data_IF_976576815771
#
_entry.id   IF_976576815771
#
_cell.length_a   1.000
_cell.length_b   1.000
_cell.length_c   1.000
_cell.angle_alpha   90.00
_cell.angle_beta   90.00
_cell.angle_gamma   90.00
#
_symmetry.space_group_name_H-M   'P 1'
#
loop_
_entity.id
_entity.type
_entity.pdbx_description
1 polymer ?
#
# COMPACT_ATOMS: atom_id res chain seq x y z
N UNK A 1 18.88 -6.96 66.79
CA UNK A 1 17.74 -6.53 65.78
C UNK A 1 18.28 -6.40 64.78
N UNK A 2 17.62 -6.36 63.44
CA UNK A 2 17.31 -6.58 62.02
C UNK A 2 18.69 -5.73 61.10
N UNK A 3 19.50 -6.47 60.59
CA UNK A 3 19.86 -6.25 59.44
C UNK A 3 19.39 -5.59 58.54
N UNK A 4 19.84 -4.40 57.87
CA UNK A 4 19.49 -3.53 56.53
C UNK A 4 19.72 -4.66 55.02
N UNK A 5 18.72 -4.76 54.72
CA UNK A 5 18.71 -5.76 53.09
C UNK A 5 18.34 -4.46 52.88
N UNK A 6 19.39 -3.99 51.76
CA UNK A 6 19.03 -2.90 50.78
C UNK A 6 19.82 -3.37 49.97
N UNK A 7 19.53 -4.53 49.02
CA UNK A 7 19.66 -4.77 47.55
C UNK A 7 18.65 -5.64 46.90
N UNK A 8 18.18 -5.00 46.91
CA UNK A 8 17.04 -5.09 45.14
C UNK A 8 16.34 -4.11 43.72
N UNK A 9 17.45 -3.06 43.81
CA UNK A 9 17.25 -2.65 43.03
C UNK A 9 17.93 -2.08 41.53
N UNK A 10 18.58 -3.27 41.52
CA UNK A 10 19.37 -2.96 40.09
C UNK A 10 19.80 -4.45 39.03
N UNK A 11 18.66 -4.74 38.87
CA UNK A 11 18.35 -6.34 37.94
C UNK A 11 17.02 -5.70 37.35
N UNK A 12 16.58 -4.92 37.02
CA UNK A 12 15.77 -4.45 35.46
C UNK A 12 16.02 -3.90 34.43
N UNK A 13 17.28 -3.59 34.02
CA UNK A 13 17.85 -2.84 33.19
C UNK A 13 18.52 -2.92 32.37
N UNK A 14 18.90 -4.62 32.51
CA UNK A 14 20.36 -5.44 31.75
C UNK A 14 19.38 -6.44 31.09
N UNK A 15 18.54 -6.37 30.20
CA UNK A 15 17.60 -6.97 29.45
C UNK A 15 16.25 -6.45 28.36
N UNK A 16 16.83 -4.97 27.89
CA UNK A 16 16.24 -4.57 26.80
C UNK A 16 17.36 -5.43 25.41
N UNK A 17 17.00 -6.63 25.16
CA UNK A 17 17.40 -7.26 24.12
C UNK A 17 16.39 -6.46 22.80
N UNK A 18 16.78 -5.11 22.17
CA UNK A 18 16.17 -4.95 21.16
C UNK A 18 16.28 -6.07 20.49
N UNK A 19 15.90 -7.05 20.44
CA UNK A 19 14.89 -7.59 19.21
C UNK A 19 15.22 -6.67 18.00
N UNK A 20 16.42 -6.28 16.86
CA UNK A 20 16.22 -5.78 15.61
C UNK A 20 15.58 -7.09 15.16
N UNK A 21 14.03 -6.70 15.07
CA UNK A 21 13.62 -7.68 13.98
C UNK A 21 14.20 -7.03 12.69
N UNK A 22 15.14 -7.58 11.84
CA UNK A 22 15.32 -7.00 11.02
C UNK A 22 14.67 -7.12 10.01
N UNK A 23 13.81 -5.59 9.13
CA UNK A 23 13.33 -5.54 8.39
C UNK A 23 13.93 -6.22 7.14
N UNK A 24 12.66 -6.70 6.40
CA UNK A 24 13.49 -7.43 5.27
C UNK A 24 12.93 -6.41 4.29
N UNK A 25 14.30 -6.37 3.45
CA UNK A 25 14.04 -5.40 2.17
C UNK A 25 13.38 -6.42 1.10
N UNK A 26 12.32 -5.44 0.23
CA UNK A 26 11.86 -6.39 -1.31
C UNK A 26 13.52 -6.59 -2.19
N UNK A 27 13.73 -8.27 -2.76
CA UNK A 27 13.92 -8.24 -3.72
C UNK A 27 14.08 -7.00 -4.90
N UNK A 28 14.66 -6.43 -5.44
CA UNK A 28 14.38 -5.45 -6.00
C UNK A 28 15.89 -5.62 -7.16
N UNK A 29 14.92 -5.41 -8.62
CA UNK A 29 16.21 -5.42 -9.88
C UNK A 29 17.29 -5.11 -9.79
N UNK A 30 18.53 -5.85 -10.26
CA UNK A 30 19.96 -5.29 -10.26
C UNK A 30 20.08 -3.96 -11.19
N UNK A 31 19.42 -3.63 -12.18
CA UNK A 31 19.83 -2.56 -12.80
C UNK A 31 19.09 -1.10 -11.68
N UNK A 32 18.05 -1.39 -10.71
CA UNK A 32 17.57 -0.33 -10.20
C UNK A 32 18.74 -0.16 -8.63
N UNK A 33 18.93 -1.39 -8.53
CA UNK A 33 19.56 -1.56 -6.98
C UNK A 33 21.19 -0.74 -7.55
N UNK A 34 21.59 -0.52 -8.52
CA UNK A 34 23.12 -0.03 -8.95
C UNK A 34 22.79 1.51 -9.17
N UNK A 35 21.72 1.50 -10.23
CA UNK A 35 21.31 3.30 -9.94
C UNK A 35 20.38 3.76 -8.81
N UNK A 36 19.86 3.43 -8.07
CA UNK A 36 19.31 3.67 -7.15
C UNK A 36 19.67 3.53 -5.74
N UNK A 37 19.49 4.27 -4.25
CA UNK A 37 19.39 4.00 -3.11
C UNK A 37 18.22 4.16 -2.10
N UNK A 38 18.10 2.87 -1.34
CA UNK A 38 16.97 3.17 -0.68
C UNK A 38 16.16 4.61 0.00
N UNK A 39 14.94 4.74 -0.32
CA UNK A 39 14.60 6.13 0.29
C UNK A 39 13.68 5.49 1.35
N UNK A 40 13.88 5.96 2.81
CA UNK A 40 13.20 6.32 3.85
C UNK A 40 12.05 6.69 3.99
N UNK A 41 11.03 6.28 3.76
CA UNK A 41 9.58 7.06 3.96
C UNK A 41 9.32 7.53 5.27
N UNK A 42 9.10 8.74 5.68
CA UNK A 42 8.72 9.53 7.10
C UNK A 42 7.14 9.54 6.73
N UNK A 43 6.34 9.07 7.43
CA UNK A 43 4.70 9.83 8.01
C UNK A 43 4.94 10.89 9.01
N UNK A 44 4.53 12.52 8.43
CA UNK A 44 4.58 13.30 9.60
C UNK A 44 2.77 12.94 9.69
N UNK A 45 2.35 13.63 10.34
CA UNK A 45 1.44 13.87 11.26
C UNK A 45 -0.22 14.09 10.70
N UNK A 46 -0.90 12.97 11.14
CA UNK A 46 -1.93 12.82 10.29
C UNK A 46 -3.06 14.13 11.17
N UNK A 47 -3.92 14.85 9.82
CA UNK A 47 -5.19 15.54 10.43
C UNK A 47 -6.42 15.16 10.48
N UNK A 48 -7.45 15.69 10.44
CA UNK A 48 -9.06 15.18 10.41
C UNK A 48 -9.21 14.92 9.11
N UNK A 49 -9.38 14.27 8.37
CA UNK A 49 -9.89 14.25 6.74
C UNK A 49 -8.77 14.34 5.95
N UNK A 50 -7.88 14.12 6.41
CA UNK A 50 -6.31 14.06 5.34
C UNK A 50 -5.46 12.97 5.71
N UNK A 51 -5.18 12.64 4.18
CA UNK A 51 -3.98 11.25 3.65
C UNK A 51 -2.74 11.61 4.92
N UNK A 52 -1.61 10.52 5.10
CA UNK A 52 -0.57 10.77 5.76
C UNK A 52 0.36 11.88 4.83
N UNK A 53 1.17 12.44 6.04
CA UNK A 53 1.95 13.73 5.36
C UNK A 53 2.81 12.78 5.06
N UNK A 54 2.94 12.13 3.58
CA UNK A 54 4.49 11.07 3.32
C UNK A 54 5.67 11.91 2.94
N UNK A 55 7.14 11.47 3.45
CA UNK A 55 7.97 12.14 2.61
C UNK A 55 8.99 11.11 2.79
N UNK A 56 9.89 11.32 1.57
CA UNK A 56 10.37 10.72 1.62
C UNK A 56 11.85 10.69 0.19
N UNK A 57 13.66 11.10 0.29
CA UNK A 57 14.33 12.14 -0.43
C UNK A 57 13.88 13.25 -0.81
N UNK A 58 13.98 13.85 -1.74
CA UNK A 58 13.40 15.32 -1.91
C UNK A 58 11.67 15.76 -2.56
N UNK A 59 10.91 14.59 -1.97
CA UNK A 59 9.39 14.51 -2.26
C UNK A 59 8.55 14.58 -1.11
N UNK A 60 8.00 15.68 -1.08
CA UNK A 60 6.75 15.44 0.50
C UNK A 60 5.82 15.81 0.03
N UNK A 61 4.61 15.66 0.35
CA UNK A 61 3.06 15.97 0.69
C UNK A 61 3.12 17.38 1.57
N UNK A 62 2.33 17.86 0.38
CA UNK A 62 2.29 19.86 1.01
C UNK A 62 0.94 19.91 1.09
N UNK A 63 -0.06 19.07 0.42
CA UNK A 63 -1.57 19.74 0.66
C UNK A 63 -1.99 18.66 0.40
N UNK A 64 -3.23 17.76 1.15
CA UNK A 64 -3.94 16.70 1.03
C UNK A 64 -5.17 17.00 1.53
N UNK A 65 -6.44 16.04 0.91
CA UNK A 65 -7.87 15.85 1.52
C UNK A 65 -7.90 14.43 1.41
N UNK A 66 -8.57 13.74 2.37
CA UNK A 66 -9.67 12.38 2.63
C UNK A 66 -11.04 13.07 1.90
N UNK A 67 -11.43 11.95 0.85
CA UNK A 67 -12.57 12.26 0.15
C UNK A 67 -13.21 11.55 1.26
N UNK A 68 -14.70 11.30 0.42
CA UNK A 68 -15.82 10.34 0.98
C UNK A 68 -15.67 9.12 0.81
N UNK A 69 -15.82 8.47 1.52
CA UNK A 69 -16.05 6.87 1.54
C UNK A 69 -17.41 6.55 1.67
N UNK A 70 -18.09 6.41 0.50
CA UNK A 70 -19.33 5.69 0.29
C UNK A 70 -19.20 4.17 0.14
N UNK A 71 -20.83 3.70 1.22
CA UNK A 71 -19.95 1.95 1.62
C UNK A 71 -22.14 1.82 1.18
N UNK A 72 -22.28 0.61 0.22
CA UNK A 72 -23.94 0.34 0.01
C UNK A 72 -23.74 -1.17 -0.27
N UNK A 73 -24.60 -1.66 0.72
CA UNK A 73 -25.02 -2.73 0.60
C UNK A 73 -26.47 -3.16 0.21
N UNK A 74 -26.54 -4.15 -0.25
CA UNK A 74 -27.79 -4.98 -1.07
C UNK A 74 -28.17 -6.83 -0.51
N UNK A 75 -28.87 -7.00 0.30
CA UNK A 75 -28.95 -8.48 0.29
C UNK A 75 -30.42 -8.75 0.10
N UNK A 76 -29.92 -10.08 -0.03
CA UNK A 76 -32.02 -10.67 -0.26
C UNK A 76 -32.75 -10.80 1.13
N UNK A 77 -34.22 -11.18 1.10
CA UNK A 77 -35.10 -11.17 1.91
C UNK A 77 -34.47 -12.12 3.26
N UNK A 78 -33.96 -12.70 3.08
CA UNK A 78 -32.87 -13.70 3.92
C UNK A 78 -31.41 -13.42 4.60
N UNK A 79 -30.91 -12.30 4.00
CA UNK A 79 -29.79 -12.23 3.95
C UNK A 79 -28.96 -13.36 3.49
N UNK A 80 -29.23 -13.96 2.63
CA UNK A 80 -28.43 -15.24 2.30
C UNK A 80 -27.48 -14.77 0.63
N UNK A 81 -27.52 -13.43 0.37
CA UNK A 81 -27.31 -13.00 -0.91
C UNK A 81 -26.77 -11.80 -0.06
N UNK A 82 -25.19 -11.23 -0.44
CA UNK A 82 -25.04 -9.46 -0.03
C UNK A 82 -24.03 -9.37 -1.04
N UNK A 83 -24.46 -8.34 -1.90
CA UNK A 83 -23.58 -7.53 -2.71
C UNK A 83 -23.25 -5.96 -1.53
N UNK A 84 -21.74 -5.93 -1.79
CA UNK A 84 -21.50 -4.53 -0.93
C UNK A 84 -20.50 -4.37 -1.97
N UNK A 85 -20.67 -2.57 -2.22
CA UNK A 85 -19.51 -1.61 -3.33
C UNK A 85 -19.11 -0.71 -2.18
N UNK A 86 -17.90 -0.37 -1.85
CA UNK A 86 -17.12 1.21 -1.49
C UNK A 86 -16.63 1.18 -1.89
N UNK A 87 -16.78 3.12 -2.02
CA UNK A 87 -15.31 4.03 -2.86
C UNK A 87 -15.08 4.52 -1.99
N UNK A 88 -13.84 4.98 -2.04
CA UNK A 88 -13.01 5.89 -1.20
C UNK A 88 -12.57 6.43 -1.97
N UNK A 89 -12.21 7.69 -1.80
CA UNK A 89 -11.77 8.99 -2.58
C UNK A 89 -10.25 9.71 -1.65
N UNK A 90 -9.64 10.23 -2.55
CA UNK A 90 -8.58 10.85 -1.78
C UNK A 90 -7.88 11.92 -2.68
N UNK A 91 -7.27 12.97 -2.44
CA UNK A 91 -6.25 13.71 -3.55
C UNK A 91 -5.33 14.09 -2.58
N UNK A 92 -4.34 14.62 -3.64
CA UNK A 92 -3.15 14.99 -2.37
C UNK A 92 -1.88 16.07 -3.22
N UNK A 93 -1.49 16.57 -3.51
CA UNK A 93 -0.26 17.81 -4.02
C UNK A 93 1.11 17.00 -3.28
N UNK A 94 2.11 16.04 -4.06
CA UNK A 94 3.31 15.79 -3.65
C UNK A 94 4.12 17.54 -4.37
N UNK A 95 5.62 17.68 -4.14
CA UNK A 95 6.54 18.37 -4.20
C UNK A 95 7.55 18.06 -4.02
N UNK A 96 8.80 18.38 -5.26
CA UNK A 96 10.18 18.08 -5.27
C UNK A 96 10.54 18.95 -4.70
N UNK A 97 12.18 19.50 -4.50
CA UNK A 97 12.87 20.42 -3.80
C UNK A 97 12.88 21.49 -4.21
N UNK A 98 13.13 21.33 -6.03
CA UNK A 98 12.87 22.40 -7.15
C UNK A 98 11.12 23.08 -7.30
N UNK A 99 10.27 22.78 -6.34
CA UNK A 99 9.29 23.33 -6.59
C UNK A 99 8.13 22.99 -7.49
N UNK A 100 8.23 21.89 -8.61
CA UNK A 100 7.51 21.32 -9.50
C UNK A 100 6.41 20.14 -7.68
N UNK A 101 5.29 20.33 -8.78
CA UNK A 101 3.75 19.93 -8.27
C UNK A 101 3.29 18.80 -8.97
N UNK A 102 3.20 17.31 -7.82
CA UNK A 102 1.83 16.59 -8.60
C UNK A 102 1.00 16.89 -7.89
N UNK A 103 -0.30 17.21 -8.80
CA UNK A 103 -1.76 16.88 -7.97
C UNK A 103 -2.24 15.36 -8.44
N UNK A 104 -2.66 14.69 -7.64
CA UNK A 104 -2.90 13.16 -7.49
C UNK A 104 -4.32 13.84 -7.27
N UNK A 105 -5.29 13.27 -7.77
CA UNK A 105 -6.93 12.46 -7.79
C UNK A 105 -7.00 11.00 -7.44
N UNK A 106 -7.41 10.24 -6.56
CA UNK A 106 -7.68 8.91 -6.59
C UNK A 106 -8.48 8.28 -6.16
N UNK A 107 -8.86 7.24 -6.87
CA UNK A 107 -10.51 6.27 -6.16
C UNK A 107 -10.29 4.73 -6.29
N UNK A 108 -10.23 4.25 -5.23
CA UNK A 108 -10.76 3.29 -4.89
C UNK A 108 -12.35 2.31 -4.69
N UNK A 109 -12.21 1.13 -5.71
CA UNK A 109 -13.70 0.97 -5.49
C UNK A 109 -13.26 -0.67 -5.57
N UNK A 110 -14.22 -0.94 -4.31
CA UNK A 110 -14.47 -2.60 -3.86
C UNK A 110 -15.66 -3.16 -3.82
N UNK A 111 -15.98 -4.14 -4.72
CA UNK A 111 -17.33 -4.51 -4.73
C UNK A 111 -17.05 -5.92 -4.14
N UNK A 112 -17.83 -6.39 -3.56
CA UNK A 112 -17.45 -7.74 -2.84
C UNK A 112 -19.11 -8.51 -2.97
N UNK A 113 -19.07 -9.89 -3.34
CA UNK A 113 -20.02 -10.47 -3.54
C UNK A 113 -20.00 -12.09 -2.66
N UNK A 114 -20.95 -12.08 -1.82
CA UNK A 114 -21.23 -12.97 -1.23
C UNK A 114 -22.28 -13.92 -1.01
N UNK A 115 -22.06 -15.01 -0.47
CA UNK A 115 -23.18 -16.11 0.26
C UNK A 115 -22.91 -16.58 1.39
N UNK A 116 -24.23 -16.20 2.18
CA UNK A 116 -24.16 -17.01 3.18
C UNK A 116 -24.95 -17.92 4.07
N UNK A 117 -24.35 -18.85 4.56
CA UNK A 117 -25.40 -20.20 4.65
C UNK A 117 -26.93 -19.39 5.80
N UNK A 118 -27.54 -20.22 5.35
CA UNK A 118 -28.95 -19.50 6.24
C UNK A 118 -28.71 -20.37 7.46
N UNK A 119 -29.09 -19.92 8.62
CA UNK A 119 -29.32 -20.71 9.72
C UNK A 119 -30.42 -21.03 9.98
N UNK A 120 -31.31 -21.98 10.26
CA UNK A 120 -32.04 -22.93 9.96
C UNK A 120 -32.30 -23.25 12.35
N UNK A 121 -31.73 -23.43 12.29
CA UNK A 121 -31.55 -23.46 14.13
C UNK A 121 -30.09 -23.07 14.52
N UNK A 122 -30.44 -22.67 16.02
CA UNK A 122 -28.82 -22.57 16.65
C UNK A 122 -27.71 -23.55 16.28
N UNK A 123 -26.83 -22.80 15.47
CA UNK A 123 -25.53 -23.75 15.03
C UNK A 123 -25.93 -24.66 13.57
N UNK A 124 -27.29 -24.68 12.95
CA UNK A 124 -27.72 -25.43 11.89
C UNK A 124 -27.42 -24.62 10.38
N UNK A 125 -26.81 -24.64 10.20
CA UNK A 125 -26.74 -23.47 8.34
C UNK A 125 -26.80 -24.89 7.54
N UNK A 126 -28.16 -24.14 6.60
CA UNK A 126 -27.64 -24.81 5.12
C UNK A 126 -27.06 -23.86 4.53
N UNK A 127 -26.47 -24.40 3.35
CA UNK A 127 -25.78 -23.79 2.70
C UNK A 127 -24.52 -23.47 3.22
N UNK A 128 -23.38 -22.92 2.65
CA UNK A 128 -21.88 -22.46 3.19
C UNK A 128 -21.49 -21.06 3.18
N UNK A 129 -20.87 -20.54 3.60
CA UNK A 129 -20.24 -18.66 3.26
C UNK A 129 -19.45 -18.76 2.72
N UNK A 130 -19.28 -18.07 1.50
CA UNK A 130 -18.64 -17.96 0.45
C UNK A 130 -18.34 -16.43 -0.37
N UNK A 131 -16.76 -16.07 -0.34
CA UNK A 131 -16.62 -14.76 -1.04
C UNK A 131 -17.06 -15.71 -2.43
N UNK A 132 -17.93 -15.12 -3.40
CA UNK A 132 -17.85 -15.60 -4.58
C UNK A 132 -16.77 -14.65 -5.04
N UNK A 133 -16.62 -13.48 -5.24
CA UNK A 133 -16.10 -12.26 -6.11
C UNK A 133 -15.78 -11.06 -5.01
N UNK A 134 -14.49 -10.79 -5.32
CA UNK A 134 -13.95 -9.42 -4.59
C UNK A 134 -13.30 -8.59 -5.32
N UNK A 135 -13.71 -8.06 -6.44
CA UNK A 135 -12.95 -7.03 -7.48
C UNK A 135 -12.67 -5.42 -6.55
N UNK A 136 -11.16 -5.37 -6.44
CA UNK A 136 -10.54 -3.88 -6.40
C UNK A 136 -9.99 -3.28 -7.47
N UNK A 137 -10.71 -2.13 -7.36
CA UNK A 137 -9.80 -1.40 -8.43
C UNK A 137 -9.79 0.17 -8.06
N UNK A 138 -8.55 0.33 -8.21
CA UNK A 138 -7.20 0.85 -7.74
C UNK A 138 -6.99 2.24 -8.94
N UNK A 139 -7.39 3.85 -8.95
CA UNK A 139 -7.53 4.43 -9.56
C UNK A 139 -6.52 5.83 -9.13
N UNK A 140 -5.14 6.51 -10.04
CA UNK A 140 -4.90 7.53 -9.55
C UNK A 140 -4.66 8.24 -11.09
N UNK A 141 -5.00 10.08 -10.59
CA UNK A 141 -4.92 10.83 -12.25
C UNK A 141 -3.83 11.49 -11.71
N UNK A 142 -2.67 11.71 -12.28
CA UNK A 142 -0.99 12.08 -12.39
C UNK A 142 -0.75 13.39 -13.07
N UNK A 143 -1.19 14.84 -12.43
CA UNK A 143 -1.12 15.66 -12.75
C UNK A 143 0.19 17.24 -12.54
N UNK A 144 1.27 17.13 -13.52
CA UNK A 144 2.55 17.76 -13.08
C UNK A 144 2.27 18.83 -13.36
N UNK A 145 2.13 20.33 -12.30
CA UNK A 145 2.06 21.32 -12.73
C UNK A 145 1.32 22.30 -13.27
N UNK A 146 -0.20 21.46 -12.79
CA UNK A 146 -1.57 21.62 -13.49
C UNK A 146 -1.18 21.21 -14.83
N UNK A 147 -0.25 20.85 -15.89
CA UNK A 147 -0.43 20.46 -17.20
C UNK A 147 -1.01 19.01 -17.51
N UNK A 148 -2.89 19.39 -18.02
CA UNK A 148 -3.58 18.21 -18.09
C UNK A 148 -3.39 18.02 -19.04
N UNK A 149 -2.34 18.57 -20.28
CA UNK A 149 -2.06 17.49 -21.83
C UNK A 149 -1.08 16.45 -21.63
N UNK A 150 -0.66 16.00 -20.31
CA UNK A 150 0.47 14.93 -19.98
C UNK A 150 -0.70 14.34 -18.46
N UNK A 151 -1.63 14.00 -18.52
CA UNK A 151 -2.20 13.53 -17.27
C UNK A 151 -1.24 12.26 -17.63
N UNK A 152 -0.86 11.62 -16.58
CA UNK A 152 -0.81 10.20 -16.21
C UNK A 152 -2.05 9.41 -15.23
N UNK A 153 -2.06 8.57 -15.62
CA UNK A 153 -3.01 6.85 -14.86
C UNK A 153 -2.36 6.04 -13.92
N UNK A 154 -2.92 6.17 -12.63
CA UNK A 154 -2.04 4.86 -12.37
C UNK A 154 -3.36 3.62 -12.09
N UNK A 155 -3.57 2.54 -12.74
CA UNK A 155 -4.39 1.64 -12.51
C UNK A 155 -4.25 0.20 -11.55
N UNK A 156 -4.67 0.13 -10.68
CA UNK A 156 -4.43 -1.70 -10.45
C UNK A 156 -5.79 -2.41 -10.00
N UNK A 157 -5.54 -3.14 -10.35
CA UNK A 157 -6.66 -4.01 -10.32
C UNK A 157 -6.64 -5.35 -9.74
N UNK A 158 -7.17 -5.92 -9.04
CA UNK A 158 -7.61 -7.44 -8.09
C UNK A 158 -8.52 -7.93 -7.81
N UNK A 159 -8.81 -9.30 -8.83
CA UNK A 159 -10.00 -10.22 -7.84
C UNK A 159 -9.71 -11.23 -7.72
N UNK A 160 -10.10 -11.81 -6.66
CA UNK A 160 -10.54 -12.99 -5.43
C UNK A 160 -11.64 -13.25 -5.44
N UNK A 161 -11.68 -14.24 -5.28
CA UNK A 161 -13.02 -15.49 -4.90
C UNK A 161 -13.32 -16.59 -5.76
N UNK A 162 -14.02 -17.62 -5.77
CA UNK A 162 -14.47 -18.77 -6.46
C UNK A 162 -14.78 -18.16 -7.78
N UNK A 163 -15.24 -17.09 -7.92
CA UNK A 163 -15.50 -16.61 -9.58
C UNK A 163 -14.15 -15.25 -10.34
N UNK A 164 -13.51 -15.73 -9.29
CA UNK A 164 -12.51 -14.18 -10.10
C UNK A 164 -11.75 -15.17 -11.37
N UNK A 165 -11.64 -14.34 -12.02
CA UNK A 165 -11.28 -14.59 -13.36
C UNK A 165 -9.71 -14.06 -13.76
N UNK A 166 -9.77 -12.70 -13.17
CA UNK A 166 -8.47 -12.03 -13.01
C UNK A 166 -7.36 -11.61 -12.21
N UNK A 167 -6.13 -12.10 -12.04
CA UNK A 167 -5.22 -12.62 -11.18
C UNK A 167 -4.71 -10.98 -10.81
N UNK A 168 -4.89 -9.83 -11.51
CA UNK A 168 -4.88 -8.76 -11.62
C UNK A 168 -3.76 -8.18 -12.02
N UNK A 169 -3.82 -6.79 -12.41
CA UNK A 169 -3.06 -6.17 -13.55
C UNK A 169 -2.55 -4.90 -12.38
N UNK A 170 -1.66 -4.08 -12.87
CA UNK A 170 -1.01 -2.71 -12.50
C UNK A 170 -0.33 -2.09 -13.63
N UNK A 171 -0.32 -1.05 -14.00
CA UNK A 171 -0.25 0.01 -14.64
C UNK A 171 -0.05 1.21 -14.80
N UNK A 172 0.89 2.41 -15.08
CA UNK A 172 1.22 3.60 -14.76
C UNK A 172 1.30 3.99 -16.10
N UNK A 173 0.49 5.29 -16.98
CA UNK A 173 0.51 5.04 -18.29
C UNK A 173 0.31 6.68 -18.55
N UNK A 174 0.50 7.82 -19.40
CA UNK A 174 -0.20 9.00 -19.97
C UNK A 174 -0.37 8.60 -21.37
N UNK A 175 -0.53 7.09 -21.80
CA UNK A 175 -0.95 6.54 -23.78
C UNK A 175 0.20 6.57 -24.03
N UNK A 176 1.17 7.45 -24.20
CA UNK A 176 2.62 6.91 -24.82
C UNK A 176 3.39 6.02 -24.43
N UNK A 177 3.65 6.58 -22.59
CA UNK A 177 5.02 6.04 -21.92
C UNK A 177 3.94 4.87 -21.30
N UNK A 178 4.69 3.81 -20.88
CA UNK A 178 3.14 2.76 -19.77
C UNK A 178 4.56 2.40 -19.05
N UNK A 179 4.50 2.06 -17.59
CA UNK A 179 5.27 1.21 -16.68
C UNK A 179 4.37 0.27 -16.58
N UNK A 180 4.44 -0.86 -16.13
CA UNK A 180 4.33 -2.06 -15.92
C UNK A 180 4.61 -2.37 -14.16
N UNK A 181 3.57 -2.79 -13.12
CA UNK A 181 3.66 -2.47 -12.15
C UNK A 181 3.75 -4.30 -11.52
N UNK A 182 4.82 -4.60 -10.86
CA UNK A 182 4.72 -6.36 -10.41
C UNK A 182 4.69 -6.51 -8.95
N UNK A 183 4.06 -7.60 -8.63
CA UNK A 183 4.40 -7.49 -6.82
C UNK A 183 6.07 -8.10 -6.86
N UNK A 184 6.72 -6.97 -5.41
CA UNK A 184 7.53 -7.71 -5.00
C UNK A 184 7.69 -8.42 -3.84
N UNK A 185 8.45 -9.14 -3.41
CA UNK A 185 8.70 -9.62 -2.48
C UNK A 185 9.98 -10.21 -1.52
N UNK A 186 10.32 -9.97 -0.23
CA UNK A 186 11.21 -10.80 0.33
C UNK A 186 11.74 -11.78 0.20
N UNK A 187 10.63 -12.90 -0.47
CA UNK A 187 10.54 -14.19 -0.40
C UNK A 187 10.43 -14.71 -1.62
N UNK A 188 10.94 -13.84 -3.28
CA UNK A 188 10.80 -13.72 -4.04
C UNK A 188 11.15 -15.53 -4.55
N UNK A 189 12.29 -15.84 -4.14
CA UNK A 189 12.76 -17.51 -4.38
C UNK A 189 11.92 -18.53 -3.25
N UNK A 190 11.70 -18.33 -2.43
CA UNK A 190 10.56 -19.11 -1.63
C UNK A 190 11.48 -19.72 -0.80
N UNK A 191 12.97 -19.67 -0.14
CA UNK A 191 13.88 -19.96 0.59
C UNK A 191 13.46 -19.38 1.76
N UNK A 192 12.64 -18.06 2.40
CA UNK A 192 12.18 -17.91 2.72
C UNK A 192 11.51 -18.95 3.92
N UNK A 193 11.97 -19.29 5.19
CA UNK A 193 10.59 -20.02 5.99
C UNK A 193 10.35 -19.41 6.87
N UNK A 194 10.00 -18.02 7.36
CA UNK A 194 9.91 -17.09 7.94
C UNK A 194 8.35 -16.77 7.57
N UNK A 195 6.91 -16.65 8.34
CA UNK A 195 6.26 -16.32 8.46
C UNK A 195 5.35 -14.80 7.97
N UNK A 196 6.38 -14.05 7.58
CA UNK A 196 5.51 -12.96 7.18
C UNK A 196 6.81 -12.00 6.15
N UNK A 197 6.80 -12.15 4.91
CA UNK A 197 7.65 -11.64 4.01
C UNK A 197 7.76 -10.14 4.63
N UNK A 198 8.64 -9.36 3.35
CA UNK A 198 8.42 -7.51 3.19
C UNK A 198 7.27 -8.07 1.92
N UNK A 199 6.89 -6.56 1.68
CA UNK A 199 5.61 -6.67 0.59
C UNK A 199 6.26 -5.50 0.00
N UNK A 200 6.05 -5.41 -1.49
CA UNK A 200 6.23 -4.03 -2.15
C UNK A 200 5.78 -4.38 -3.75
N UNK A 201 5.61 -3.60 -4.42
CA UNK A 201 5.95 -3.33 -6.11
C UNK A 201 7.26 -3.07 -6.88
N UNK A 202 7.47 -3.67 -8.13
CA UNK A 202 8.21 -2.82 -8.75
C UNK A 202 8.08 -2.64 -9.88
N UNK A 203 8.17 -1.14 -10.85
CA UNK A 203 7.99 -0.43 -12.00
C UNK A 203 8.69 -0.89 -13.05
N UNK A 204 8.91 -1.33 -14.01
CA UNK A 204 9.04 -1.58 -15.21
C UNK A 204 8.59 -0.58 -16.28
N UNK A 205 9.61 0.04 -17.11
CA UNK A 205 9.36 0.19 -18.71
C UNK A 205 10.26 -0.71 -19.21
N UNK A 206 9.51 -1.64 -20.22
CA UNK A 206 9.83 -2.89 -20.32
C UNK A 206 10.87 -3.57 -19.26
N UNK A 207 11.82 -4.10 -19.65
CA UNK A 207 12.30 -4.85 -18.66
C UNK A 207 13.22 -4.34 -17.77
N UNK A 208 13.83 -3.09 -17.67
CA UNK A 208 14.12 -1.90 -17.10
C UNK A 208 13.43 -1.57 -15.66
N UNK A 209 13.82 -2.15 -14.52
CA UNK A 209 13.07 -1.30 -13.26
C UNK A 209 13.37 0.04 -12.74
N UNK A 210 12.69 1.03 -13.14
CA UNK A 210 12.50 2.48 -13.11
C UNK A 210 12.12 2.81 -11.31
N UNK A 211 11.56 1.95 -10.63
CA UNK A 211 10.94 2.34 -8.91
C UNK A 211 10.61 1.18 -8.46
N UNK A 212 10.77 1.28 -7.25
CA UNK A 212 10.51 0.09 -6.19
C UNK A 212 9.71 0.92 -5.81
N UNK A 213 9.02 0.38 -4.25
CA UNK A 213 8.14 0.38 -3.41
C UNK A 213 7.99 -0.96 -2.41
N UNK A 214 8.51 -0.45 -1.47
CA UNK A 214 8.29 -0.76 -0.20
C UNK A 214 6.87 -0.57 1.13
N UNK A 215 6.08 -1.20 0.95
CA UNK A 215 4.55 -0.69 1.81
C UNK A 215 4.54 -1.50 3.46
N UNK A 216 5.56 -2.57 3.09
CA UNK A 216 5.94 -3.09 4.23
C UNK A 216 6.92 -4.31 4.78
N UNK A 217 7.24 -3.57 5.20
CA UNK A 217 9.63 -4.37 5.78
C UNK A 217 9.16 -5.38 6.43
N UNK A 218 8.36 -6.35 6.06
CA UNK A 218 8.20 -8.15 6.91
C UNK A 218 8.16 -7.88 8.57
N UNK A 219 8.10 -8.88 9.21
CA UNK A 219 7.23 -9.37 11.09
C UNK A 219 6.38 -8.23 11.55
N UNK A 220 5.98 -8.52 12.62
CA UNK A 220 5.04 -8.30 13.33
C UNK A 220 5.19 -6.31 13.57
N UNK A 221 6.15 -6.02 13.17
CA UNK A 221 6.44 -4.10 13.11
C UNK A 221 6.40 -3.84 11.89
N UNK A 222 6.27 -4.47 10.61
CA UNK A 222 6.50 -4.23 9.16
C UNK A 222 6.15 -2.93 8.52
N UNK A 223 4.27 -2.09 9.13
CA UNK A 223 3.65 -1.06 8.54
C UNK A 223 4.58 0.32 8.55
N UNK A 224 5.79 0.34 9.44
CA UNK A 224 6.36 1.44 9.87
C UNK A 224 7.76 1.59 8.97
N UNK A 225 8.16 0.67 8.02
CA UNK A 225 9.37 0.00 7.71
C UNK A 225 8.99 0.32 6.04
N UNK A 226 8.18 1.08 5.86
CA UNK A 226 8.19 1.98 4.37
C UNK A 226 9.31 2.51 3.42
N UNK A 227 10.16 1.73 2.34
CA UNK A 227 11.17 1.97 1.82
C UNK A 227 10.92 2.54 0.32
N UNK A 228 11.36 3.13 -0.59
CA UNK A 228 10.84 3.66 -2.05
C UNK A 228 12.67 3.63 -2.56
N UNK A 229 12.44 2.88 -3.51
CA UNK A 229 13.81 3.04 -4.59
C UNK A 229 13.69 4.16 -6.08
N UNK A 230 14.30 4.75 -6.59
CA UNK A 230 13.79 5.83 -7.80
C UNK A 230 15.41 5.93 -8.34
N UNK A 231 14.96 4.99 -10.26
CA UNK A 231 16.25 5.29 -10.96
C UNK A 231 16.95 6.57 -11.17
N UNK A 232 17.97 6.76 -10.47
CA UNK A 232 18.46 8.09 -10.62
C UNK A 232 18.94 8.75 -12.22
N UNK A 233 18.66 7.72 -13.02
CA UNK A 233 18.75 8.41 -14.57
C UNK A 233 17.57 8.68 -15.22
N UNK A 234 16.65 8.79 -14.58
CA UNK A 234 15.15 9.34 -14.52
C UNK A 234 15.05 10.91 -14.60
N UNK A 235 14.53 11.58 -15.06
CA UNK A 235 14.79 12.95 -15.59
C UNK A 235 13.78 13.23 -14.17
N UNK A 236 13.55 14.73 -13.76
CA UNK A 236 13.05 15.24 -12.88
C UNK A 236 11.82 14.95 -12.89
N UNK A 237 10.65 15.05 -14.08
CA UNK A 237 9.63 14.93 -14.42
C UNK A 237 8.68 13.64 -13.81
N UNK A 238 9.46 12.30 -14.75
CA UNK A 238 9.62 11.34 -14.80
C UNK A 238 9.78 10.62 -12.94
N UNK A 239 10.59 11.49 -12.54
CA UNK A 239 11.10 10.94 -11.03
C UNK A 239 9.89 11.47 -10.34
N UNK A 240 9.15 12.98 -10.19
CA UNK A 240 8.01 13.40 -9.57
C UNK A 240 6.66 12.60 -10.10
N UNK A 241 6.66 11.75 -11.18
CA UNK A 241 5.53 11.03 -11.43
C UNK A 241 5.73 10.03 -10.91
N UNK A 242 6.75 9.36 -10.98
CA UNK A 242 6.84 7.90 -9.81
C UNK A 242 6.96 8.08 -8.50
N UNK A 243 7.71 9.45 -7.88
CA UNK A 243 7.27 9.60 -6.43
C UNK A 243 5.48 9.82 -5.99
N UNK A 244 5.17 9.93 -7.15
CA UNK A 244 3.42 10.77 -6.90
C UNK A 244 2.91 9.52 -6.82
N UNK A 245 3.00 8.62 -8.00
CA UNK A 245 2.79 7.26 -7.96
C UNK A 245 3.11 6.27 -6.72
N UNK A 246 4.15 6.22 -5.92
CA UNK A 246 4.72 5.80 -5.39
C UNK A 246 3.77 5.63 -3.69
N UNK A 247 3.31 7.37 -3.65
CA UNK A 247 2.87 7.98 -2.57
C UNK A 247 1.17 7.62 -2.43
N UNK A 248 0.79 7.38 -4.01
CA UNK A 248 -0.98 7.08 -3.93
C UNK A 248 -0.76 5.51 -3.20
N UNK A 249 -0.08 4.31 -3.72
CA UNK A 249 0.04 3.37 -3.22
C UNK A 249 0.48 3.18 -1.99
N UNK A 250 1.24 4.02 -1.25
CA UNK A 250 1.45 3.83 -0.21
C UNK A 250 -0.30 4.22 0.82
N UNK A 251 -0.56 5.60 0.12
CA UNK A 251 -2.10 5.55 1.01
C UNK A 251 -2.98 4.49 0.97
N UNK A 252 -2.75 3.97 -0.53
CA UNK A 252 -3.90 2.79 -0.59
C UNK A 252 -3.57 1.98 0.00
N UNK A 253 -2.44 1.30 0.85
CA UNK A 253 -2.07 0.21 1.50
C UNK A 253 -2.14 0.72 2.92
N UNK A 254 -2.14 1.71 3.63
CA UNK A 254 -2.28 2.32 4.84
C UNK A 254 -3.83 2.20 4.85
N UNK A 255 -5.05 2.56 4.17
CA UNK A 255 -6.58 2.60 4.43
C UNK A 255 -6.83 0.98 4.36
N UNK A 256 -6.26 -0.05 3.90
CA UNK A 256 -6.44 -1.17 3.63
C UNK A 256 -6.06 -2.41 4.76
N UNK A 257 -5.36 -1.61 5.46
CA UNK A 257 -4.86 -2.15 7.25
C UNK A 257 -5.81 -1.64 8.34
N UNK A 258 -6.48 -0.40 7.70
CA UNK A 258 -7.35 0.20 8.97
C UNK A 258 -9.39 -0.37 9.44
N UNK A 259 -9.22 -1.26 7.77
CA UNK A 259 -10.65 -1.90 7.73
C UNK A 259 -10.51 -3.09 8.20
N UNK A 260 -9.29 -3.89 8.96
CA UNK A 260 -9.46 -4.78 9.93
C UNK A 260 -8.97 -5.01 10.96
N UNK A 261 -9.41 -3.72 11.78
CA UNK A 261 -9.11 -3.81 13.01
C UNK A 261 -10.59 -2.91 13.66
#
# INVERSE_FOLDING_TARGET
>A
MKTCKIKFLSLFIAMLLIIEVNAQNIVVSENLNVNSGPLKVKMGAQGFGKIGKWKFGEYSVVSSKAGWTKTTSKSNLFNTKTESKTTQKFSFIICNKESDSAFVNAAKNVEIEEVQGFELFPNFYLGENEVKLSANNFTASIIINGDTTDTWILLMNSEWGSESENTGEAILTNGITKYLIFSASSNSNGTDKRNIPAKGYEFREKEYAVLALQYYGGGALGYNKNLVWIDNNQNQKAKLILAAAATAILQLKTDEVDVFE
#
